data_IF_672783908652
#
_entry.id   IF_672783908652
#
_cell.length_a   1.000
_cell.length_b   1.000
_cell.length_c   1.000
_cell.angle_alpha   90.00
_cell.angle_beta   90.00
_cell.angle_gamma   90.00
#
_symmetry.space_group_name_H-M   'P 1'
#
loop_
_entity.id
_entity.type
_entity.pdbx_description
1 polymer ?
#
# COMPACT_ATOMS: atom_id res chain seq x y z
N UNK A 1 9.48 16.11 0.47
CA UNK A 1 10.59 15.94 -0.75
C UNK A 1 9.68 14.88 -1.34
N UNK A 2 9.56 14.86 -2.51
CA UNK A 2 8.63 13.40 -2.98
C UNK A 2 9.10 12.50 -3.25
N UNK A 3 9.55 11.52 -2.92
CA UNK A 3 10.13 10.02 -2.88
C UNK A 3 10.52 9.58 -4.38
N UNK A 4 11.17 9.44 -4.71
CA UNK A 4 11.49 8.98 -6.68
C UNK A 4 12.59 7.54 -6.65
N UNK A 5 12.33 7.00 -7.90
CA UNK A 5 12.79 5.80 -8.12
C UNK A 5 14.02 6.03 -8.12
N UNK A 6 14.71 4.54 -7.33
CA UNK A 6 16.47 4.86 -7.05
C UNK A 6 16.62 4.99 -5.67
N UNK A 7 15.68 6.10 -4.70
CA UNK A 7 15.89 6.42 -3.71
C UNK A 7 15.84 4.93 -2.57
N UNK A 8 15.81 5.16 -1.29
CA UNK A 8 15.79 4.32 -0.41
C UNK A 8 14.92 4.79 0.33
N UNK A 9 13.72 3.26 0.64
CA UNK A 9 12.85 3.51 0.86
C UNK A 9 12.99 5.00 2.39
N UNK A 10 11.97 5.21 2.60
CA UNK A 10 12.12 6.37 3.82
C UNK A 10 11.78 5.72 5.40
N UNK A 11 12.65 5.74 6.14
CA UNK A 11 12.13 5.29 7.60
C UNK A 11 11.46 5.34 8.22
N UNK A 12 10.46 4.57 9.02
CA UNK A 12 9.24 4.87 9.54
C UNK A 12 9.18 3.65 10.43
N UNK A 13 7.88 3.69 10.90
CA UNK A 13 7.35 2.75 11.72
C UNK A 13 5.44 2.68 11.36
N UNK A 14 5.20 1.76 10.53
CA UNK A 14 3.74 0.91 10.61
C UNK A 14 3.49 0.10 11.20
N UNK A 15 1.88 0.34 11.61
CA UNK A 15 1.21 -0.51 13.11
C UNK A 15 0.56 -1.16 12.36
N UNK A 16 0.01 -2.57 12.70
CA UNK A 16 -1.10 -3.65 12.12
C UNK A 16 -1.88 -4.36 13.05
N UNK A 17 -2.61 -5.06 13.51
CA UNK A 17 -3.15 -5.94 14.66
C UNK A 17 -2.70 -6.98 13.68
N UNK A 18 -2.09 -7.90 14.73
CA UNK A 18 -1.90 -9.61 14.12
C UNK A 18 -2.12 -10.20 15.85
N UNK A 19 -2.57 -11.35 15.42
CA UNK A 19 -3.12 -12.30 16.75
C UNK A 19 -3.98 -11.43 18.13
N UNK A 20 -4.59 -10.74 17.70
CA UNK A 20 -5.30 -9.80 18.69
C UNK A 20 -4.47 -8.76 19.11
N UNK A 21 -3.24 -8.86 18.91
CA UNK A 21 -2.48 -7.69 19.18
C UNK A 21 -2.14 -6.90 18.39
N UNK A 22 -1.42 -5.28 18.68
CA UNK A 22 -1.38 -4.33 17.91
C UNK A 22 0.29 -4.88 17.96
N UNK A 23 0.93 -4.90 16.54
CA UNK A 23 2.30 -5.20 16.55
C UNK A 23 2.56 -3.36 15.63
N UNK A 24 3.75 -3.12 15.58
CA UNK A 24 4.58 -2.27 14.65
C UNK A 24 5.69 -2.91 14.36
N UNK A 25 5.93 -2.28 13.07
CA UNK A 25 7.54 -2.94 12.67
C UNK A 25 7.68 -1.45 11.50
N UNK A 26 9.08 -1.40 11.86
CA UNK A 26 10.05 0.04 10.89
C UNK A 26 10.11 -1.01 9.58
N UNK A 27 10.26 0.07 8.87
CA UNK A 27 10.35 -0.40 7.59
C UNK A 27 11.51 -0.57 7.12
N UNK A 28 12.64 -0.35 7.32
CA UNK A 28 14.18 -1.18 6.89
C UNK A 28 14.02 -2.31 7.40
N UNK A 29 12.99 -2.45 8.38
CA UNK A 29 13.10 -4.56 8.20
C UNK A 29 12.25 -5.00 7.97
N UNK A 30 11.16 -4.29 7.52
CA UNK A 30 10.05 -4.66 6.51
C UNK A 30 10.67 -5.13 4.98
N UNK A 31 11.31 -4.34 4.21
CA UNK A 31 11.79 -4.19 3.56
C UNK A 31 13.16 -4.66 3.07
N UNK A 32 13.65 -4.91 3.89
CA UNK A 32 15.42 -5.67 3.90
C UNK A 32 15.14 -7.04 3.12
N UNK A 33 16.10 -7.44 1.83
CA UNK A 33 15.69 -8.75 1.58
C UNK A 33 14.78 -9.14 0.86
N UNK A 34 13.89 -8.31 0.52
CA UNK A 34 12.60 -8.42 0.23
C UNK A 34 11.88 -7.82 -1.02
N UNK A 35 11.49 -8.25 -2.19
CA UNK A 35 10.24 -7.31 -2.77
C UNK A 35 9.27 -7.50 -2.68
N UNK A 36 8.73 -6.24 -2.64
CA UNK A 36 7.46 -5.58 -1.60
C UNK A 36 6.82 -4.47 -2.34
N UNK A 37 5.67 -4.90 -2.93
CA UNK A 37 4.50 -3.89 -3.49
C UNK A 37 3.71 -3.18 -2.25
N UNK A 38 3.77 -2.49 -2.33
CA UNK A 38 2.98 -1.16 -1.26
C UNK A 38 2.04 -0.13 -2.10
N UNK A 39 0.64 -0.19 -1.73
CA UNK A 39 -0.23 0.26 -2.17
C UNK A 39 -0.66 1.71 -1.01
N UNK A 40 -0.47 2.59 -1.40
CA UNK A 40 -1.33 3.96 -0.56
C UNK A 40 -2.46 4.40 -1.17
N UNK A 41 -3.75 4.46 0.09
CA UNK A 41 -4.94 4.28 -0.10
C UNK A 41 -5.48 5.70 0.55
N UNK A 42 -6.52 6.24 -0.06
CA UNK A 42 -6.97 7.34 0.94
C UNK A 42 -7.48 6.97 1.97
N UNK A 43 -8.20 5.54 2.20
CA UNK A 43 -8.55 5.03 3.54
C UNK A 43 -9.57 3.99 3.38
N UNK A 44 -9.82 2.73 4.65
CA UNK A 44 -10.46 1.94 4.70
C UNK A 44 -12.40 2.65 4.47
N UNK A 45 -12.90 1.71 3.99
CA UNK A 45 -14.24 1.72 3.56
C UNK A 45 -14.51 2.94 2.84
N UNK A 46 -13.73 3.54 2.02
CA UNK A 46 -13.80 4.56 1.17
C UNK A 46 -13.99 3.74 -0.22
N UNK A 47 -15.22 4.39 -1.03
CA UNK A 47 -16.13 3.88 -2.25
C UNK A 47 -14.73 3.21 -2.98
N UNK A 48 -13.76 3.95 -4.00
CA UNK A 48 -12.90 3.61 -4.55
C UNK A 48 -11.76 2.07 -4.10
N UNK A 49 -11.03 2.59 -3.12
CA UNK A 49 -10.65 1.66 -2.42
C UNK A 49 -10.86 0.59 -1.77
N UNK A 50 -12.26 0.42 -1.02
CA UNK A 50 -12.98 -1.09 -1.38
C UNK A 50 -13.50 -1.72 -2.17
N UNK A 51 -14.16 -0.91 -3.46
CA UNK A 51 -15.03 -1.49 -4.63
C UNK A 51 -14.31 -2.00 -5.58
N UNK A 52 -13.24 -1.03 -6.02
CA UNK A 52 -11.64 -0.92 -6.95
C UNK A 52 -10.86 -1.75 -7.11
N UNK A 53 -9.94 -1.26 -6.05
CA UNK A 53 -8.69 -0.77 -6.06
C UNK A 53 -8.11 -2.24 -4.88
N UNK A 54 -8.38 -2.19 -3.56
CA UNK A 54 -8.73 -3.93 -3.03
C UNK A 54 -8.94 -4.92 -3.66
N UNK A 55 -10.27 -5.01 -4.56
CA UNK A 55 -10.61 -6.10 -5.14
C UNK A 55 -9.17 -6.30 -6.02
N UNK A 56 -8.82 -5.73 -6.85
CA UNK A 56 -8.18 -5.78 -8.13
C UNK A 56 -7.37 -6.34 -7.32
N UNK A 57 -6.55 -5.89 -6.13
CA UNK A 57 -5.18 -6.68 -5.67
C UNK A 57 -5.28 -8.16 -5.14
N UNK A 58 -6.60 -8.21 -4.73
CA UNK A 58 -7.10 -9.64 -4.44
C UNK A 58 -7.08 -10.48 -5.88
N UNK A 59 -7.85 -9.93 -6.91
CA UNK A 59 -7.58 -10.73 -7.98
C UNK A 59 -6.57 -11.57 -8.53
N UNK A 60 -5.32 -10.56 -8.23
CA UNK A 60 -4.22 -10.53 -8.86
C UNK A 60 -2.73 -10.66 -7.96
N UNK A 61 -3.32 -11.10 -6.41
CA UNK A 61 -2.10 -11.84 -5.31
C UNK A 61 -1.85 -12.78 -5.82
N UNK A 62 -2.25 -13.86 -6.14
CA UNK A 62 -1.45 -14.97 -6.53
C UNK A 62 -0.55 -15.10 -7.73
N UNK A 63 -1.17 -14.44 -8.46
CA UNK A 63 0.23 -13.99 -9.78
C UNK A 63 1.03 -13.32 -9.64
N UNK A 64 0.61 -12.37 -8.56
CA UNK A 64 2.14 -11.32 -7.86
C UNK A 64 3.05 -12.28 -6.64
N UNK A 65 2.77 -13.29 -6.25
CA UNK A 65 3.56 -13.72 -5.04
C UNK A 65 3.99 -14.92 -6.51
N UNK A 66 3.57 -15.38 -7.20
CA UNK A 66 4.03 -16.39 -8.45
C UNK A 66 5.01 -15.57 -9.18
N UNK A 67 5.03 -14.74 -9.82
CA UNK A 67 5.67 -14.07 -9.73
C UNK A 67 7.00 -13.28 -9.20
N UNK A 68 7.53 -13.77 -7.61
CA UNK A 68 8.33 -13.39 -7.11
C UNK A 68 7.92 -12.10 -5.92
N UNK A 69 7.13 -11.60 -5.67
CA UNK A 69 6.41 -10.61 -4.82
C UNK A 69 6.13 -11.28 -3.54
N UNK A 70 7.44 -11.06 -2.69
CA UNK A 70 7.14 -11.62 -1.04
C UNK A 70 5.95 -11.10 -0.34
N UNK A 71 5.82 -9.97 -0.61
CA UNK A 71 4.61 -9.45 0.26
C UNK A 71 3.72 -8.04 -0.39
N UNK A 72 2.44 -8.22 -0.78
CA UNK A 72 1.57 -7.03 -1.15
C UNK A 72 1.08 -6.06 0.45
N UNK A 73 1.00 -5.14 0.26
CA UNK A 73 0.88 -4.18 1.68
C UNK A 73 0.28 -3.12 0.87
N UNK A 74 -1.24 -2.95 1.71
CA UNK A 74 -1.56 -1.63 1.42
C UNK A 74 -1.56 -0.93 2.85
N UNK A 75 -1.07 0.59 2.73
CA UNK A 75 -1.08 1.16 3.77
C UNK A 75 -2.33 2.52 3.75
N UNK A 76 -3.24 2.60 5.01
CA UNK A 76 -3.87 3.17 5.54
C UNK A 76 -3.65 4.59 6.38
N UNK A 77 -4.00 5.70 6.40
CA UNK A 77 -4.11 6.40 7.55
C UNK A 77 -5.71 6.04 8.20
N UNK A 78 -5.70 5.02 9.11
CA UNK A 78 -6.78 5.08 9.66
C UNK A 78 -6.45 4.20 10.80
N UNK A 79 -6.92 4.37 12.35
CA UNK A 79 -7.23 3.68 13.38
C UNK A 79 -6.88 2.03 12.66
N UNK A 80 -6.15 1.30 13.74
CA UNK A 80 -5.83 -0.27 13.42
C UNK A 80 -7.12 -1.02 13.83
N UNK A 81 -8.44 -0.64 14.39
CA UNK A 81 -9.53 -1.05 14.09
C UNK A 81 -10.65 -1.26 13.45
N UNK A 82 -10.81 -0.09 12.73
CA UNK A 82 -11.04 0.24 11.16
C UNK A 82 -10.17 -0.78 10.14
N UNK A 83 -8.99 -0.41 10.15
CA UNK A 83 -8.15 -1.03 8.90
C UNK A 83 -8.46 -2.57 8.98
N UNK A 84 -8.02 -3.40 10.22
CA UNK A 84 -8.78 -4.68 10.24
C UNK A 84 -9.71 -5.28 10.30
N UNK A 85 -11.08 -4.31 10.74
CA UNK A 85 -12.23 -4.77 10.64
C UNK A 85 -12.33 -4.68 8.82
N UNK A 86 -11.85 -3.82 8.34
CA UNK A 86 -11.51 -3.43 6.55
C UNK A 86 -11.09 -4.71 5.65
N UNK A 87 -10.06 -4.97 6.35
CA UNK A 87 -8.88 -6.39 5.73
C UNK A 87 -10.04 -7.55 5.76
N UNK A 88 -11.05 -7.83 6.99
CA UNK A 88 -11.23 -9.07 7.51
C UNK A 88 -12.85 -9.23 6.28
N UNK A 89 -13.64 -7.77 6.17
CA UNK A 89 -14.42 -7.70 5.58
C UNK A 89 -14.43 -8.00 4.12
N UNK A 90 -13.09 -7.28 3.18
CA UNK A 90 -12.81 -7.36 2.31
C UNK A 90 -12.16 -8.48 1.79
N UNK A 91 -11.80 -9.19 2.32
CA UNK A 91 -11.06 -10.62 1.95
C UNK A 91 -9.31 -10.36 2.21
N UNK A 92 -8.62 -9.36 2.39
CA UNK A 92 -7.23 -8.92 1.81
C UNK A 92 -6.58 -9.98 2.72
N UNK A 93 -6.78 -10.31 4.19
CA UNK A 93 -6.51 -10.68 4.66
C UNK A 93 -5.74 -12.17 4.17
N UNK A 94 -7.22 -13.17 3.69
CA UNK A 94 -7.10 -14.60 2.68
C UNK A 94 -6.45 -14.20 1.69
N UNK A 95 -6.45 -13.10 1.04
CA UNK A 95 -5.68 -13.15 -0.26
C UNK A 95 -4.08 -12.77 -0.01
N UNK A 96 -3.56 -13.22 1.43
CA UNK A 96 -2.19 -12.47 1.35
C UNK A 96 -1.57 -10.82 1.48
N UNK A 97 -2.72 -10.23 1.61
CA UNK A 97 -2.62 -8.69 1.65
C UNK A 97 -2.56 -8.14 2.98
N UNK A 98 -1.02 -7.60 3.32
CA UNK A 98 -1.28 -7.02 4.86
C UNK A 98 -1.57 -5.43 4.67
N UNK A 99 -2.61 -5.39 5.42
CA UNK A 99 -2.87 -4.00 6.08
C UNK A 99 -2.45 -3.17 6.96
N UNK A 100 -1.85 -2.24 7.10
CA UNK A 100 -0.97 -1.69 7.74
C UNK A 100 -0.92 0.08 8.32
N UNK A 101 -0.97 0.80 9.23
CA UNK A 101 -1.14 2.16 9.31
C UNK A 101 -0.33 2.94 9.82
N UNK A 102 -0.72 4.16 9.41
CA UNK A 102 0.50 5.33 9.60
C UNK A 102 -0.30 5.81 10.36
N UNK A 103 -0.31 5.51 12.06
CA UNK A 103 -1.54 6.12 12.69
C UNK A 103 -1.08 8.09 13.10
N UNK A 104 0.17 8.47 12.67
CA UNK A 104 0.40 9.35 12.82
C UNK A 104 0.16 10.44 11.30
N UNK A 105 -0.14 9.95 10.29
CA UNK A 105 0.19 10.10 9.11
C UNK A 105 1.73 11.04 9.04
N UNK A 106 2.72 9.72 9.64
CA UNK A 106 4.41 10.22 9.72
C UNK A 106 4.90 9.81 8.40
N UNK A 107 4.35 8.42 7.65
CA UNK A 107 4.87 7.84 6.67
C UNK A 107 3.97 9.30 5.46
N UNK A 108 2.89 9.26 5.35
CA UNK A 108 2.80 10.08 4.19
C UNK A 108 3.51 11.36 4.08
N UNK A 109 3.62 11.77 5.16
CA UNK A 109 4.06 13.34 5.40
C UNK A 109 5.51 13.33 5.01
N UNK A 110 6.59 12.07 5.25
CA UNK A 110 7.78 11.94 4.92
C UNK A 110 7.58 11.67 3.74
N UNK A 111 7.14 10.95 2.86
CA UNK A 111 7.21 10.39 1.63
C UNK A 111 6.78 11.16 0.46
N UNK A 112 5.95 12.27 0.99
CA UNK A 112 5.34 13.69 -0.06
C UNK A 112 4.25 12.68 -0.46
N UNK A 113 3.58 12.25 -0.17
CA UNK A 113 2.10 11.27 -0.40
C UNK A 113 0.98 11.69 0.54
N UNK A 114 1.23 13.09 1.58
CA UNK A 114 0.10 13.34 2.00
C UNK A 114 -1.00 14.47 1.58
N UNK A 115 -2.01 13.65 1.46
CA UNK A 115 -2.99 14.77 0.91
C UNK A 115 -4.58 15.23 2.15
N UNK A 116 -4.95 16.05 2.21
CA UNK A 116 -5.91 16.48 2.45
C UNK A 116 -7.16 17.01 2.38
N UNK A 117 -8.77 16.50 2.88
CA UNK A 117 -10.01 16.79 1.99
C UNK A 117 -10.82 17.28 3.20
N UNK A 118 -10.59 18.48 3.84
CA UNK A 118 -11.56 18.41 4.99
C UNK A 118 -12.78 18.05 4.70
N UNK A 119 -13.83 18.50 3.50
CA UNK A 119 -15.30 18.20 3.81
C UNK A 119 -15.89 17.06 3.70
N UNK A 120 -14.90 16.01 3.47
CA UNK A 120 -15.42 14.90 3.96
C UNK A 120 -14.38 14.01 5.16
N UNK A 121 -13.58 14.87 5.92
CA UNK A 121 -12.91 14.27 7.06
C UNK A 121 -12.02 13.96 6.64
N UNK A 122 -11.01 14.10 5.98
CA UNK A 122 -9.65 13.41 5.21
C UNK A 122 -8.49 14.67 5.83
N UNK A 123 -7.62 14.44 6.65
CA UNK A 123 -6.42 14.82 7.18
C UNK A 123 -5.18 13.91 7.16
N UNK A 124 -4.23 14.63 6.20
CA UNK A 124 -2.60 13.96 6.09
C UNK A 124 -3.24 12.22 5.52
N UNK A 125 -4.27 11.97 4.60
CA UNK A 125 -4.62 10.67 3.54
C UNK A 125 -3.38 10.29 2.95
N UNK A 126 -3.08 9.13 2.70
CA UNK A 126 -2.35 8.73 2.01
C UNK A 126 -3.05 9.06 0.59
N UNK A 127 -2.14 9.45 -0.59
CA UNK A 127 -2.27 9.48 -2.15
C UNK A 127 -2.71 8.05 -3.08
N UNK A 128 -3.53 7.47 -3.40
CA UNK A 128 -3.34 6.38 -4.08
C UNK A 128 -2.24 6.39 -4.89
N UNK A 129 -1.32 5.22 -4.56
CA UNK A 129 -0.03 5.12 -5.03
C UNK A 129 0.40 3.60 -5.30
N UNK A 130 1.22 3.56 -5.83
CA UNK A 130 1.62 2.01 -6.20
C UNK A 130 3.19 2.11 -5.69
N UNK A 131 3.84 1.78 -5.15
CA UNK A 131 5.23 1.66 -5.10
C UNK A 131 5.91 -0.15 -5.05
N UNK A 132 6.78 -0.09 -6.04
CA UNK A 132 7.27 -1.50 -5.83
C UNK A 132 8.49 -1.40 -4.82
N UNK A 133 9.23 -1.78 -4.27
CA UNK A 133 10.71 -1.78 -3.58
C UNK A 133 11.12 -2.88 -3.47
N UNK A 134 12.05 -2.95 -3.77
CA UNK A 134 13.25 -3.86 -3.76
C UNK A 134 14.39 -4.06 -3.13
N UNK A 135 14.63 -4.97 -1.88
CA UNK A 135 15.59 -4.05 -0.89
C UNK A 135 15.84 -3.35 -0.41
N UNK A 136 14.63 -2.62 -0.25
CA UNK A 136 14.67 -1.38 0.38
C UNK A 136 14.58 -0.02 -0.64
N UNK A 137 15.05 0.22 -1.76
CA UNK A 137 15.10 0.56 -2.85
C UNK A 137 13.79 0.55 -4.22
N UNK A 138 13.32 1.95 -4.08
CA UNK A 138 12.09 2.36 -5.03
C UNK A 138 12.75 1.50 -6.39
N UNK A 139 12.08 0.86 -6.89
CA UNK A 139 11.98 0.49 -8.26
C UNK A 139 11.26 0.99 -9.08
N UNK A 140 9.92 1.46 -8.73
CA UNK A 140 8.62 2.41 -9.49
C UNK A 140 7.94 3.02 -8.15
N UNK A 141 7.61 3.71 -9.01
CA UNK A 141 6.49 4.41 -8.14
C UNK A 141 5.74 5.08 -9.40
N UNK A 142 4.14 4.75 -9.07
CA UNK A 142 2.81 5.39 -9.71
C UNK A 142 1.99 5.75 -9.23
N UNK A 143 1.17 6.77 -9.39
CA UNK A 143 0.02 7.64 -8.93
C UNK A 143 -1.16 7.66 -10.27
N UNK A 144 -2.15 7.73 -9.20
CA UNK A 144 -3.71 8.07 -10.38
C UNK A 144 -3.66 9.82 -10.06
N UNK A 145 -3.99 10.21 -11.44
CA UNK A 145 -4.01 11.23 -11.78
C UNK A 145 -5.50 11.82 -11.24
N UNK A 146 -6.87 11.11 -10.38
CA UNK A 146 -7.54 11.15 -10.12
C UNK A 146 -7.93 10.28 -8.54
N UNK A 147 -8.50 11.02 -7.40
CA UNK A 147 -8.28 9.94 -6.43
C UNK A 147 -9.57 9.06 -6.57
N UNK A 148 -10.41 9.22 -7.23
CA UNK A 148 -11.20 8.26 -7.35
C UNK A 148 -11.26 7.32 -8.67
N UNK A 149 -9.85 7.81 -9.13
CA UNK A 149 -9.58 6.48 -10.42
C UNK A 149 -9.09 4.90 -9.34
N UNK A 150 -8.83 4.14 -10.42
CA UNK A 150 -7.87 2.86 -10.22
C UNK A 150 -7.24 2.23 -11.10
N UNK A 151 -6.85 3.20 -12.37
CA UNK A 151 -6.48 2.35 -13.75
C UNK A 151 -4.88 2.12 -13.63
N UNK A 152 -4.31 3.12 -13.14
CA UNK A 152 -2.51 3.16 -12.94
C UNK A 152 -2.30 1.97 -11.87
N UNK A 153 -3.02 2.41 -10.87
CA UNK A 153 -2.68 1.35 -9.44
C UNK A 153 -3.14 0.14 -9.26
N UNK A 154 -3.79 -0.42 -10.21
CA UNK A 154 -4.94 -1.82 -10.33
C UNK A 154 -3.64 -2.70 -10.17
N UNK A 155 -4.29 -3.60 -9.48
CA UNK A 155 -3.37 -5.50 -9.35
C UNK A 155 -3.13 -5.55 -11.13
N UNK A 156 -3.93 -5.24 -12.05
CA UNK A 156 -3.60 -5.72 -13.03
C UNK A 156 -2.63 -4.84 -14.12
N UNK A 157 -2.43 -3.42 -13.57
CA UNK A 157 -1.43 -2.88 -13.74
C UNK A 157 -0.29 -2.70 -13.03
N UNK A 158 0.06 -3.30 -11.83
CA UNK A 158 0.83 -4.01 -11.22
C UNK A 158 1.27 -5.37 -11.93
N UNK A 159 0.61 -6.31 -12.35
CA UNK A 159 1.28 -7.51 -13.29
C UNK A 159 1.89 -7.01 -14.10
N UNK A 160 1.33 -6.14 -15.11
CA UNK A 160 2.24 -6.07 -16.00
C UNK A 160 3.46 -4.89 -16.02
N UNK A 161 3.42 -4.38 -14.83
CA UNK A 161 4.69 -3.48 -14.56
C UNK A 161 5.72 -4.57 -13.95
N UNK A 162 5.05 -5.74 -12.87
CA UNK A 162 6.63 -6.31 -12.64
C UNK A 162 7.02 -7.45 -13.83
N UNK A 163 6.31 -7.72 -14.75
CA UNK A 163 6.91 -8.31 -16.11
C UNK A 163 7.60 -7.70 -16.96
N UNK A 164 7.52 -6.51 -17.05
CA UNK A 164 8.47 -5.83 -17.30
C UNK A 164 9.59 -5.17 -16.56
N UNK A 165 9.48 -5.06 -15.90
CA UNK A 165 10.67 -4.50 -14.75
C UNK A 165 11.46 -5.98 -14.56
N UNK A 166 11.02 -7.17 -14.48
CA UNK A 166 11.84 -8.54 -13.90
C UNK A 166 11.97 -9.40 -14.85
N UNK A 167 11.59 -9.38 -16.25
CA UNK A 167 11.78 -9.76 -17.48
C UNK A 167 10.58 -11.41 -17.60
N UNK A 168 9.57 -11.30 -17.07
CA UNK A 168 8.72 -12.79 -17.27
C UNK A 168 7.96 -12.91 -18.04
#
# INVERSE_FOLDING_TARGET
MITKIGDKFPKGTLSFYDSGTLKTIKTDVLFKNKRIVLFGMPGAFTQTCTNHHLPSLIRNSTTLFDKGIDKIICIVVNDIHVAKAWGEMTGAAKAGIKIVCDLESKFAIATGLSFSAPPVGFFHRLQRALILVDDTVIKHIQFEENRSECNLTSGEALVSLVDKIYDF
#
